data_IF_239125833236
#
_entry.id   IF_239125833236
#
_cell.length_a   1.000
_cell.length_b   1.000
_cell.length_c   1.000
_cell.angle_alpha   90.00
_cell.angle_beta   90.00
_cell.angle_gamma   90.00
#
_symmetry.space_group_name_H-M   'P 1'
#
loop_
_entity.id
_entity.type
_entity.pdbx_description
1 polymer ?
#
# COMPACT_ATOMS: atom_id res chain seq x y z
N UNK A 1 -5.74 -10.36 25.46
CA UNK A 1 -6.52 -9.45 26.23
C UNK A 1 -7.80 -9.60 25.02
N UNK A 2 -8.85 -9.82 25.69
CA UNK A 2 -9.93 -9.32 24.52
C UNK A 2 -10.67 -8.18 24.57
N UNK A 3 -10.95 -8.13 23.30
CA UNK A 3 -11.06 -6.78 23.02
C UNK A 3 -12.90 -7.00 22.61
N UNK A 4 -13.91 -6.54 23.21
CA UNK A 4 -15.25 -6.72 23.07
C UNK A 4 -15.48 -5.36 22.65
N UNK A 5 -15.95 -5.37 21.19
CA UNK A 5 -16.53 -3.71 20.66
C UNK A 5 -17.77 -4.27 21.13
N UNK A 6 -19.15 -3.69 21.49
CA UNK A 6 -20.20 -3.81 21.91
C UNK A 6 -20.68 -2.25 21.15
N UNK A 7 -21.46 -2.95 19.83
CA UNK A 7 -22.66 -1.86 19.22
C UNK A 7 -23.79 -1.70 19.99
N UNK A 8 -24.62 -1.04 20.36
CA UNK A 8 -25.91 -0.57 21.05
C UNK A 8 -27.08 -1.50 20.47
N UNK A 9 -27.31 -2.56 21.12
CA UNK A 9 -28.12 -3.57 20.63
C UNK A 9 -27.40 -4.99 20.36
N UNK A 10 -26.54 -4.99 19.75
CA UNK A 10 -26.25 -6.56 19.51
C UNK A 10 -25.95 -7.26 20.35
N UNK A 11 -26.31 -8.79 20.22
CA UNK A 11 -25.83 -9.63 21.14
C UNK A 11 -24.39 -10.13 21.14
N UNK A 12 -23.90 -10.62 21.98
CA UNK A 12 -22.00 -10.73 22.13
C UNK A 12 -21.92 -11.97 21.43
N UNK A 13 -21.03 -11.66 20.26
CA UNK A 13 -20.43 -13.23 19.71
C UNK A 13 -18.89 -13.24 20.20
N UNK A 14 -19.10 -14.46 20.76
CA UNK A 14 -17.65 -15.04 21.77
C UNK A 14 -16.87 -15.70 20.47
N UNK A 15 -16.54 -15.08 19.03
CA UNK A 15 -15.98 -15.58 18.44
C UNK A 15 -14.22 -15.51 18.41
N UNK A 16 -13.24 -16.46 19.15
CA UNK A 16 -11.70 -16.17 19.08
C UNK A 16 -11.51 -15.53 17.57
N UNK A 17 -10.46 -14.41 17.70
CA UNK A 17 -10.26 -13.73 16.31
C UNK A 17 -8.69 -14.10 16.51
N UNK A 18 -8.11 -14.23 16.93
CA UNK A 18 -6.69 -14.69 16.62
C UNK A 18 -6.30 -15.28 17.70
N UNK A 19 -5.50 -16.56 16.96
CA UNK A 19 -4.37 -16.99 17.40
C UNK A 19 -3.68 -18.05 16.54
N UNK A 20 -2.01 -17.31 16.41
CA UNK A 20 -0.60 -17.82 16.37
C UNK A 20 -0.24 -16.83 16.70
N UNK A 21 0.85 -16.49 17.64
CA UNK A 21 2.29 -15.60 17.69
C UNK A 21 2.98 -16.42 17.85
N UNK A 22 3.71 -16.26 17.25
CA UNK A 22 5.53 -16.48 17.23
C UNK A 22 6.14 -15.57 18.37
N UNK A 23 5.99 -15.62 19.40
CA UNK A 23 6.49 -14.44 20.27
C UNK A 23 7.72 -14.91 20.83
N UNK A 24 8.68 -14.11 20.42
CA UNK A 24 10.51 -14.00 20.91
C UNK A 24 10.23 -13.21 22.57
N UNK A 25 9.90 -13.86 23.58
CA UNK A 25 9.54 -12.41 24.38
C UNK A 25 10.74 -12.21 25.06
N UNK A 26 10.83 -10.72 25.17
CA UNK A 26 11.55 -10.08 26.06
C UNK A 26 10.27 -9.04 26.76
N UNK A 27 10.98 -8.94 28.22
CA UNK A 27 10.00 -8.06 29.32
C UNK A 27 9.69 -6.79 28.59
N UNK A 28 8.57 -6.94 29.41
CA UNK A 28 7.61 -5.33 29.45
C UNK A 28 8.80 -4.34 30.00
N UNK A 29 9.29 -3.12 28.73
CA UNK A 29 9.63 -1.73 29.18
C UNK A 29 8.99 -0.73 29.71
N UNK A 30 8.74 -0.72 31.17
CA UNK A 30 8.16 0.64 31.73
C UNK A 30 9.29 1.76 31.73
N UNK A 31 9.16 2.26 30.38
CA UNK A 31 9.64 3.92 30.07
C UNK A 31 10.46 4.55 30.61
N UNK A 32 11.58 4.06 31.40
CA UNK A 32 12.84 5.22 32.14
C UNK A 32 13.87 4.02 31.31
N UNK A 33 14.21 5.10 30.05
CA UNK A 33 15.47 4.80 29.78
C UNK A 33 15.99 6.62 29.71
N UNK A 34 17.42 6.63 30.12
CA UNK A 34 18.21 7.92 30.33
C UNK A 34 18.90 7.93 28.52
N UNK A 35 18.76 8.99 28.24
CA UNK A 35 18.82 8.92 26.82
C UNK A 35 20.43 8.88 26.60
N UNK A 36 20.75 7.90 25.73
CA UNK A 36 22.46 7.47 25.28
C UNK A 36 22.64 8.73 24.20
N UNK A 37 23.50 9.41 24.28
CA UNK A 37 24.63 10.20 23.37
C UNK A 37 25.59 9.93 23.38
N UNK A 38 25.64 9.11 22.03
CA UNK A 38 26.58 8.23 20.97
C UNK A 38 27.17 9.33 20.19
N UNK A 39 27.91 9.48 19.94
CA UNK A 39 28.55 9.96 18.47
C UNK A 39 28.71 9.21 17.32
N UNK A 40 27.95 8.58 16.52
CA UNK A 40 27.77 7.78 15.32
C UNK A 40 29.15 8.30 14.49
N UNK A 41 30.48 7.63 14.57
CA UNK A 41 31.23 7.35 13.89
C UNK A 41 30.36 6.79 12.01
N UNK A 42 31.01 7.50 11.38
CA UNK A 42 30.11 7.44 9.51
C UNK A 42 30.46 6.51 8.77
N UNK A 43 31.45 5.38 9.22
CA UNK A 43 31.85 4.41 8.41
C UNK A 43 31.80 2.99 8.59
N UNK A 44 30.81 2.58 9.29
CA UNK A 44 30.48 0.85 9.90
C UNK A 44 29.27 0.73 9.84
N UNK A 45 28.37 0.17 8.57
CA UNK A 45 26.86 0.06 8.73
C UNK A 45 26.98 -1.60 9.02
N UNK A 46 26.94 -1.23 10.79
CA UNK A 46 26.73 -2.49 12.10
C UNK A 46 24.99 -2.58 11.81
N UNK A 47 24.73 -3.92 11.72
CA UNK A 47 23.18 -4.41 11.81
C UNK A 47 23.20 -4.06 13.08
N UNK A 48 21.78 -3.05 13.07
CA UNK A 48 21.64 -2.80 14.54
C UNK A 48 20.71 -3.58 15.12
N UNK A 49 21.30 -4.67 16.34
CA UNK A 49 20.29 -5.86 17.03
C UNK A 49 19.17 -5.16 17.52
N UNK A 50 18.94 -4.36 17.80
CA UNK A 50 17.91 -3.71 18.88
C UNK A 50 16.36 -3.05 18.01
N UNK A 51 15.73 -3.90 17.96
CA UNK A 51 14.29 -3.58 17.21
C UNK A 51 13.81 -1.77 18.42
N UNK A 52 14.08 -0.71 17.59
CA UNK A 52 13.86 0.62 17.61
C UNK A 52 12.39 0.38 17.37
N UNK A 53 11.46 -0.08 16.75
CA UNK A 53 10.08 0.30 17.14
C UNK A 53 9.46 -1.03 16.37
N UNK A 54 8.33 -1.58 16.91
CA UNK A 54 7.39 -2.45 16.47
C UNK A 54 6.66 -2.23 15.23
N UNK A 55 6.55 -2.77 13.92
CA UNK A 55 6.12 -2.71 13.30
C UNK A 55 4.76 -3.86 12.76
N UNK A 56 3.52 -2.82 13.13
CA UNK A 56 2.67 -4.86 12.72
C UNK A 56 1.69 -4.53 11.33
N UNK A 57 1.64 -5.42 10.55
CA UNK A 57 0.60 -6.04 9.64
C UNK A 57 -0.04 -6.53 9.82
N UNK A 58 -1.56 -6.51 8.97
CA UNK A 58 -2.51 -7.53 8.90
C UNK A 58 -2.13 -8.42 7.31
N UNK A 59 -2.47 -9.69 7.90
CA UNK A 59 -2.61 -9.94 6.38
C UNK A 59 -3.97 -9.92 5.10
N UNK A 60 -3.46 -9.40 3.95
CA UNK A 60 -4.29 -9.47 2.98
C UNK A 60 -4.83 -10.71 2.46
N UNK A 61 -3.62 -12.12 2.54
CA UNK A 61 -4.44 -13.24 2.30
C UNK A 61 -5.46 -13.55 3.19
N UNK A 62 -5.34 -13.55 4.65
CA UNK A 62 -6.04 -13.49 5.59
C UNK A 62 -7.51 -12.61 5.16
N UNK A 63 -7.46 -11.63 4.90
CA UNK A 63 -8.26 -10.26 5.07
C UNK A 63 -9.15 -10.89 3.89
N UNK A 64 -8.70 -11.18 2.90
CA UNK A 64 -9.36 -11.65 1.45
C UNK A 64 -10.63 -12.86 1.49
N UNK A 65 -9.56 -14.10 2.35
CA UNK A 65 -10.30 -15.32 2.75
C UNK A 65 -11.77 -14.56 3.51
N UNK A 66 -11.99 -14.09 4.33
CA UNK A 66 -12.55 -13.35 5.41
C UNK A 66 -13.74 -12.76 4.15
N UNK A 67 -13.40 -11.77 3.45
CA UNK A 67 -13.88 -11.47 3.14
C UNK A 67 -14.96 -11.91 1.55
N UNK A 68 -14.43 -13.24 1.29
CA UNK A 68 -15.10 -14.25 0.05
C UNK A 68 -15.31 -15.28 0.95
N UNK A 69 -15.44 -15.17 2.72
CA UNK A 69 -16.45 -16.20 3.14
C UNK A 69 -17.99 -15.49 3.31
N UNK A 70 -17.79 -14.20 3.35
CA UNK A 70 -19.45 -13.37 3.66
C UNK A 70 -19.72 -13.98 2.75
N UNK A 71 -21.46 -13.64 3.10
CA UNK A 71 -22.53 -14.47 2.31
C UNK A 71 -22.58 -13.05 1.27
N UNK A 72 -22.77 -14.01 -0.33
CA UNK A 72 -23.17 -13.08 -0.92
C UNK A 72 -22.18 -11.83 -1.52
N UNK A 73 -20.75 -11.65 -1.38
CA UNK A 73 -19.87 -10.76 -1.35
C UNK A 73 -19.63 -11.39 -2.92
N UNK A 74 -19.63 -12.31 -3.70
CA UNK A 74 -19.38 -12.65 -5.21
C UNK A 74 -20.37 -12.42 -5.63
N UNK A 75 -20.99 -12.41 -5.34
CA UNK A 75 -22.61 -12.08 -6.02
C UNK A 75 -22.80 -10.34 -6.07
N UNK A 76 -22.38 -9.74 -5.22
CA UNK A 76 -22.37 -8.47 -5.51
C UNK A 76 -21.26 -7.75 -6.38
N UNK A 77 -19.98 -8.53 -6.57
CA UNK A 77 -18.76 -8.28 -7.10
C UNK A 77 -19.68 -8.35 -8.71
N UNK A 78 -20.12 -9.78 -9.18
CA UNK A 78 -20.45 -9.72 -10.55
C UNK A 78 -21.57 -8.82 -10.76
N UNK A 79 -22.81 -9.05 -9.80
CA UNK A 79 -24.12 -8.09 -9.95
C UNK A 79 -23.02 -6.62 -10.88
N UNK A 80 -22.48 -5.95 -9.75
CA UNK A 80 -21.56 -4.51 -9.96
C UNK A 80 -20.83 -4.55 -11.26
N UNK A 81 -20.06 -5.57 -11.78
CA UNK A 81 -19.49 -5.77 -12.95
C UNK A 81 -20.49 -5.92 -14.30
N UNK A 82 -21.62 -6.55 -13.73
CA UNK A 82 -22.88 -6.23 -14.87
C UNK A 82 -23.41 -4.67 -15.06
N UNK A 83 -23.56 -4.38 -13.75
CA UNK A 83 -23.57 -3.27 -13.96
C UNK A 83 -23.21 -2.44 -15.25
N UNK A 84 -22.06 -1.78 -14.33
CA UNK A 84 -20.77 -1.44 -15.34
C UNK A 84 -21.19 -1.71 -16.45
N UNK A 85 -20.83 -2.52 -17.40
CA UNK A 85 -20.64 -2.86 -18.42
C UNK A 85 -22.11 -2.37 -19.55
N UNK A 86 -23.03 -2.28 -18.56
CA UNK A 86 -24.23 -1.18 -19.36
C UNK A 86 -24.36 0.29 -19.11
N UNK A 87 -23.55 0.56 -18.40
CA UNK A 87 -23.57 2.06 -18.35
C UNK A 87 -22.23 2.95 -19.18
N UNK A 88 -22.74 3.81 -20.18
CA UNK A 88 -21.90 4.70 -20.72
C UNK A 88 -21.27 5.55 -20.65
N UNK A 89 -19.61 5.46 -20.34
CA UNK A 89 -18.40 6.46 -20.10
C UNK A 89 -17.54 6.06 -19.12
N UNK A 90 -17.24 6.53 -18.38
CA UNK A 90 -16.35 6.33 -17.03
C UNK A 90 -16.73 6.92 -15.84
N UNK A 91 -17.55 5.79 -15.11
CA UNK A 91 -18.35 6.66 -13.73
C UNK A 91 -16.98 5.44 -12.71
N UNK A 92 -16.39 4.63 -12.95
CA UNK A 92 -15.64 3.69 -12.07
C UNK A 92 -14.51 3.63 -12.84
N UNK A 93 -13.33 3.14 -12.22
CA UNK A 93 -12.04 2.49 -11.78
C UNK A 93 -12.17 1.57 -12.94
N UNK A 94 -12.98 0.51 -12.73
CA UNK A 94 -13.37 -0.55 -13.33
C UNK A 94 -13.44 -0.50 -14.86
N UNK A 95 -14.10 0.57 -15.32
CA UNK A 95 -14.21 0.60 -16.70
C UNK A 95 -13.04 1.61 -17.31
N UNK A 96 -11.95 1.74 -16.56
CA UNK A 96 -10.82 2.89 -17.24
C UNK A 96 -10.20 2.00 -18.36
N UNK A 97 -9.18 2.80 -18.79
CA UNK A 97 -8.04 2.08 -19.72
C UNK A 97 -7.42 1.35 -18.91
N UNK A 98 -6.67 1.75 -17.71
CA UNK A 98 -5.93 0.92 -16.98
C UNK A 98 -6.17 -0.09 -16.08
N UNK A 99 -7.52 -0.49 -16.22
CA UNK A 99 -8.36 -1.45 -15.60
C UNK A 99 -8.37 -2.83 -16.77
N UNK A 100 -8.94 -2.14 -17.80
CA UNK A 100 -8.68 -2.93 -19.14
C UNK A 100 -7.61 -3.46 -19.71
N UNK A 101 -6.54 -2.13 -19.43
CA UNK A 101 -5.13 -2.75 -20.21
C UNK A 101 -4.30 -3.63 -18.63
N UNK A 102 -4.71 -3.60 -17.90
CA UNK A 102 -4.43 -4.81 -16.63
C UNK A 102 -3.74 -5.55 -17.30
N UNK A 103 -2.66 -6.35 -17.25
CA UNK A 103 -1.71 -7.79 -17.40
C UNK A 103 -2.40 -8.50 -16.40
N UNK A 104 -3.22 -9.25 -16.51
CA UNK A 104 -3.35 -11.08 -15.45
C UNK A 104 -2.14 -11.65 -15.86
N UNK A 105 -1.25 -11.89 -14.70
CA UNK A 105 -0.43 -13.38 -14.94
C UNK A 105 -1.76 -14.65 -15.51
N UNK A 106 -1.10 -15.18 -16.49
CA UNK A 106 -2.03 -16.43 -16.92
C UNK A 106 -2.40 -17.05 -15.95
N UNK A 107 -3.83 -17.32 -16.31
CA UNK A 107 -4.31 -18.15 -15.12
C UNK A 107 -4.83 -19.53 -15.50
N UNK A 108 -3.99 -20.84 -15.03
CA UNK A 108 -3.46 -21.46 -15.42
C UNK A 108 -5.10 -22.34 -16.32
N UNK A 109 -4.55 -23.46 -17.38
CA UNK A 109 -5.77 -23.56 -17.46
C UNK A 109 -7.10 -24.54 -17.02
N UNK A 110 -6.25 -25.05 -16.00
CA UNK A 110 -7.30 -25.99 -15.05
C UNK A 110 -7.85 -24.89 -13.63
N UNK A 111 -7.75 -23.73 -14.01
CA UNK A 111 -8.27 -23.05 -12.99
C UNK A 111 -9.87 -22.47 -13.48
N UNK A 112 -11.22 -23.04 -12.43
CA UNK A 112 -11.95 -23.37 -13.43
C UNK A 112 -12.71 -21.70 -12.80
N UNK A 113 -13.34 -20.86 -13.54
CA UNK A 113 -13.33 -19.57 -13.36
C UNK A 113 -12.40 -18.61 -12.66
N UNK A 114 -11.51 -18.90 -12.42
CA UNK A 114 -10.55 -17.77 -11.25
C UNK A 114 -11.10 -16.36 -11.12
N UNK A 115 -10.91 -15.89 -9.74
CA UNK A 115 -11.70 -14.89 -9.07
C UNK A 115 -10.04 -13.68 -9.02
N UNK A 116 -10.63 -12.65 -10.03
CA UNK A 116 -9.19 -11.90 -10.02
C UNK A 116 -9.67 -10.38 -9.32
N UNK A 117 -9.09 -10.29 -8.01
CA UNK A 117 -9.14 -9.20 -7.33
C UNK A 117 -8.20 -8.04 -7.65
N UNK A 118 -8.51 -6.69 -7.95
CA UNK A 118 -7.56 -5.38 -7.50
C UNK A 118 -7.93 -4.82 -6.83
N UNK A 119 -6.92 -4.21 -6.13
CA UNK A 119 -7.00 -3.49 -4.47
C UNK A 119 -5.92 -2.01 -5.24
N UNK A 120 -6.85 -1.12 -4.10
CA UNK A 120 -6.00 -0.07 -4.40
C UNK A 120 -5.20 0.24 -3.17
N UNK A 121 -3.89 0.90 -3.02
CA UNK A 121 -3.31 1.14 -1.59
C UNK A 121 -3.86 2.61 -1.20
N UNK A 122 -4.22 2.91 -0.38
CA UNK A 122 -4.35 4.45 0.26
C UNK A 122 -3.11 4.33 1.54
N UNK A 123 -2.24 5.48 1.15
CA UNK A 123 -1.17 5.78 2.14
C UNK A 123 -1.25 7.44 2.51
N UNK A 124 -1.41 7.69 3.72
CA UNK A 124 -1.01 9.11 4.48
C UNK A 124 -0.84 9.14 5.71
N UNK A 125 -0.43 10.34 6.31
CA UNK A 125 0.32 10.39 7.19
C UNK A 125 -0.73 11.73 8.30
N UNK A 126 -1.10 11.38 9.25
CA UNK A 126 -1.70 12.20 10.27
C UNK A 126 -1.39 12.42 11.79
N UNK A 127 -1.76 13.73 12.18
CA UNK A 127 -1.11 13.93 13.69
C UNK A 127 -2.70 12.52 14.26
N UNK A 128 -2.19 12.12 15.19
CA UNK A 128 -2.87 11.88 16.19
C UNK A 128 -3.81 12.28 17.01
N UNK A 129 -3.10 13.28 17.54
CA UNK A 129 -3.18 14.41 18.42
C UNK A 129 -4.50 15.53 18.10
N UNK A 130 -4.69 15.27 17.10
CA UNK A 130 -5.26 16.18 16.22
C UNK A 130 -4.47 18.07 15.62
N UNK A 131 -4.81 18.55 14.95
CA UNK A 131 -4.09 19.74 14.16
C UNK A 131 -4.41 21.07 15.46
N UNK A 132 -3.90 20.90 16.38
CA UNK A 132 -4.26 21.60 17.68
C UNK A 132 -2.81 22.94 16.89
N UNK A 133 -2.87 24.21 17.32
CA UNK A 133 -1.60 24.86 17.18
C UNK A 133 -0.68 24.71 18.05
N UNK A 134 -1.06 24.50 19.36
CA UNK A 134 -0.57 24.29 20.74
C UNK A 134 -0.36 22.90 20.92
N UNK A 135 -1.07 22.01 19.98
CA UNK A 135 -0.93 20.55 20.02
C UNK A 135 0.64 19.59 20.07
N UNK A 136 0.45 18.43 20.71
CA UNK A 136 2.24 18.17 19.98
C UNK A 136 1.87 17.38 18.41
N UNK A 137 2.84 17.81 17.65
CA UNK A 137 2.71 17.17 16.39
C UNK A 137 3.38 16.01 16.24
N UNK A 138 2.61 15.08 16.21
CA UNK A 138 3.33 13.71 15.78
C UNK A 138 2.79 13.32 14.46
N UNK A 139 3.29 12.40 13.80
CA UNK A 139 2.87 12.29 12.36
C UNK A 139 2.93 10.44 12.67
N UNK A 140 1.75 9.96 12.45
CA UNK A 140 1.37 8.73 11.92
C UNK A 140 1.20 8.29 10.59
N UNK A 141 1.64 7.01 9.86
CA UNK A 141 1.54 6.37 8.38
C UNK A 141 -0.06 5.50 8.65
N UNK A 142 -0.88 5.86 7.91
CA UNK A 142 -1.36 4.10 7.46
C UNK A 142 -0.90 3.74 6.27
N UNK A 143 -1.08 2.41 6.21
CA UNK A 143 -1.30 1.76 4.88
C UNK A 143 -2.93 1.19 4.93
N UNK A 144 -3.50 1.21 3.73
CA UNK A 144 -5.44 0.81 3.65
C UNK A 144 -5.27 0.59 2.59
N UNK A 145 -5.46 -1.04 2.26
CA UNK A 145 -5.98 -1.65 1.41
C UNK A 145 -7.53 -1.45 1.02
N UNK A 146 -8.09 -1.37 -0.13
CA UNK A 146 -9.12 -1.26 -0.62
C UNK A 146 -9.23 -2.48 -2.05
N UNK A 147 -10.56 -3.02 -1.51
CA UNK A 147 -11.06 -4.45 -2.85
C UNK A 147 -11.80 -3.08 -3.80
N UNK A 148 -11.57 -3.47 -5.00
CA UNK A 148 -12.13 -2.22 -6.09
C UNK A 148 -13.13 -3.23 -6.64
N UNK A 149 -12.94 -4.27 -6.72
CA UNK A 149 -14.10 -5.46 -7.28
C UNK A 149 -15.48 -5.37 -6.83
N UNK A 150 -15.10 -4.79 -4.93
CA UNK A 150 -16.64 -4.38 -4.61
C UNK A 150 -16.91 -3.50 -4.95
N UNK A 151 -19.05 -3.18 -4.95
CA UNK A 151 -19.46 -1.59 -5.00
C UNK A 151 -18.99 -0.74 -4.42
N UNK A 152 -19.17 0.95 -4.92
CA UNK A 152 -18.58 2.03 -3.95
C UNK A 152 -19.44 2.07 -2.83
N UNK A 153 -20.81 1.60 -2.65
CA UNK A 153 -21.42 1.40 -1.53
C UNK A 153 -20.86 0.51 -0.71
N UNK A 154 -20.23 -0.44 -1.21
CA UNK A 154 -19.42 -1.33 -0.28
C UNK A 154 -17.78 -0.87 0.38
N UNK A 155 -17.44 -0.82 -0.77
CA UNK A 155 -15.62 -0.24 -0.79
C UNK A 155 -15.28 0.61 -0.20
N UNK A 156 -16.43 1.87 0.38
CA UNK A 156 -16.10 2.74 1.04
C UNK A 156 -16.33 3.01 2.32
N UNK A 157 -17.16 1.52 3.03
CA UNK A 157 -17.13 1.28 4.15
C UNK A 157 -16.11 1.29 5.43
N UNK A 158 -15.87 1.25 5.75
CA UNK A 158 -14.84 1.01 7.32
C UNK A 158 -14.81 -0.40 7.41
N UNK A 159 -15.75 -1.35 7.39
CA UNK A 159 -15.71 -2.61 7.71
C UNK A 159 -15.21 -3.04 6.33
N UNK A 160 -15.23 -2.86 5.34
CA UNK A 160 -14.53 -3.72 4.25
C UNK A 160 -13.58 -2.86 3.80
N UNK A 161 -12.71 -2.15 4.56
CA UNK A 161 -11.13 -1.40 4.60
C UNK A 161 -10.08 -2.52 5.05
N UNK A 162 -9.26 -3.18 4.95
CA UNK A 162 -8.08 -3.12 5.32
C UNK A 162 -7.17 -2.68 5.88
N UNK A 163 -7.28 -2.28 6.83
CA UNK A 163 -6.47 -1.40 7.55
C UNK A 163 -5.01 -2.25 7.62
N UNK A 164 -4.12 -2.32 6.47
CA UNK A 164 -2.90 -3.00 6.53
C UNK A 164 -2.19 -2.52 7.48
N UNK A 165 -1.22 -1.49 8.09
CA UNK A 165 -0.71 -1.40 8.90
C UNK A 165 -0.65 0.58 9.27
N UNK A 166 0.36 0.18 10.58
CA UNK A 166 -0.01 1.99 11.04
C UNK A 166 1.70 2.13 10.72
N UNK A 167 2.12 3.00 10.31
CA UNK A 167 3.53 3.72 10.33
C UNK A 167 3.94 3.87 11.46
N UNK A 168 4.79 3.54 12.51
CA UNK A 168 5.25 4.32 13.48
C UNK A 168 5.46 5.92 13.13
N UNK A 169 5.57 6.82 14.32
CA UNK A 169 5.91 8.20 14.34
C UNK A 169 7.24 8.12 15.19
N UNK A 170 7.27 9.52 15.42
CA UNK A 170 6.78 10.41 15.19
C UNK A 170 6.69 11.38 14.05
N UNK A 171 7.25 11.25 13.41
CA UNK A 171 7.57 11.91 11.91
C UNK A 171 7.38 11.38 10.94
N UNK A 172 6.34 11.85 9.63
CA UNK A 172 6.61 11.08 8.83
C UNK A 172 7.86 10.31 7.96
N UNK A 173 7.80 9.21 7.63
CA UNK A 173 9.04 8.59 7.61
C UNK A 173 9.76 9.01 5.96
N UNK A 174 10.90 8.71 6.48
CA UNK A 174 12.02 9.14 5.33
C UNK A 174 12.03 7.96 3.86
N UNK A 175 12.32 8.93 2.64
CA UNK A 175 12.12 7.73 1.95
C UNK A 175 13.06 6.36 2.37
N UNK A 176 13.90 6.06 3.19
CA UNK A 176 13.86 3.89 3.11
C UNK A 176 12.99 3.78 4.15
N UNK A 177 12.49 4.31 5.02
CA UNK A 177 11.89 3.55 6.26
C UNK A 177 10.54 3.62 5.21
N UNK A 178 9.64 4.49 4.29
CA UNK A 178 8.10 4.07 3.49
C UNK A 178 8.53 2.71 2.74
N UNK A 179 9.81 2.85 2.51
CA UNK A 179 10.28 1.64 1.25
C UNK A 179 10.10 0.79 2.46
N UNK A 180 11.23 0.52 3.72
CA UNK A 180 11.10 -0.71 4.47
C UNK A 180 9.65 -1.13 4.69
N UNK A 181 8.77 -0.10 5.29
CA UNK A 181 7.54 -0.06 5.55
C UNK A 181 6.39 -0.96 4.16
N UNK A 182 6.85 -0.52 3.26
CA UNK A 182 5.91 -1.01 2.06
C UNK A 182 6.57 -2.72 1.58
N UNK A 183 7.85 -3.06 2.14
CA UNK A 183 8.35 -3.98 1.40
C UNK A 183 7.20 -5.12 2.20
N UNK A 184 6.64 -5.25 3.17
CA UNK A 184 6.26 -6.30 3.87
C UNK A 184 4.80 -6.73 3.41
N UNK A 185 4.28 -5.66 2.55
CA UNK A 185 3.05 -5.88 1.52
C UNK A 185 3.39 -6.23 0.32
N UNK A 186 4.39 -5.43 0.20
CA UNK A 186 4.88 -6.43 -1.85
C UNK A 186 5.25 -7.33 -1.74
N UNK A 187 6.07 -7.82 -0.16
CA UNK A 187 6.59 -9.32 -0.07
C UNK A 187 5.03 -10.71 -0.03
N UNK A 188 4.43 -10.12 0.28
CA UNK A 188 2.86 -10.41 0.12
C UNK A 188 2.17 -10.61 -0.86
N UNK A 189 2.03 -9.33 -1.53
CA UNK A 189 1.69 -9.38 -3.18
C UNK A 189 2.81 -10.49 -3.91
N UNK A 190 4.10 -10.03 -3.84
CA UNK A 190 4.99 -11.56 -4.68
C UNK A 190 4.58 -13.05 -4.24
N UNK A 191 4.35 -12.75 -3.12
CA UNK A 191 4.14 -14.70 -2.84
C UNK A 191 2.69 -15.13 -3.22
N UNK A 192 1.65 -14.00 -3.07
CA UNK A 192 0.68 -14.46 -4.25
C UNK A 192 0.43 -13.80 -5.55
N UNK A 193 1.19 -13.97 -6.18
CA UNK A 193 1.33 -13.42 -7.23
C UNK A 193 0.57 -14.68 -8.66
N UNK A 194 0.96 -15.64 -8.17
CA UNK A 194 0.00 -16.89 -9.14
C UNK A 194 -0.71 -17.32 -8.13
N UNK A 195 -1.62 -16.71 -7.65
CA UNK A 195 -2.77 -16.70 -6.67
C UNK A 195 -2.76 -18.30 -5.97
N UNK A 196 -4.01 -17.95 -5.01
CA UNK A 196 -3.71 -19.08 -4.22
C UNK A 196 -5.90 -19.31 -3.94
N UNK A 197 -5.48 -20.89 -3.58
CA UNK A 197 -7.33 -21.36 -3.42
C UNK A 197 -8.04 -20.64 -2.03
N UNK A 198 -8.93 -19.91 -2.49
CA UNK A 198 -9.93 -19.87 -1.16
C UNK A 198 -11.17 -20.64 -1.40
N UNK A 199 -11.43 -21.50 0.05
CA UNK A 199 -13.20 -21.42 -0.42
C UNK A 199 -14.24 -20.64 0.41
N UNK A 200 -15.18 -20.36 -0.64
CA UNK A 200 -15.99 -19.00 -0.25
C UNK A 200 -16.92 -19.05 0.06
N UNK A 201 -18.10 -18.42 -0.25
CA UNK A 201 -19.56 -18.82 0.40
C UNK A 201 -19.81 -19.28 -1.20
N UNK A 202 -19.77 -18.92 -2.05
CA UNK A 202 -20.38 -19.26 -3.36
C UNK A 202 -19.65 -20.52 -3.74
N UNK A 203 -18.85 -20.34 -3.57
CA UNK A 203 -17.79 -21.85 -3.89
C UNK A 203 -17.30 -22.83 -2.66
N UNK A 204 -17.54 -23.72 -2.14
CA UNK A 204 -17.35 -24.39 -0.90
C UNK A 204 -16.33 -25.28 -0.98
N UNK A 205 -15.85 -25.95 -2.36
CA UNK A 205 -15.02 -26.36 -2.18
C UNK A 205 -14.08 -26.12 -3.26
N UNK A 206 -13.79 -24.19 -3.29
CA UNK A 206 -12.74 -23.56 -3.70
C UNK A 206 -12.12 -23.06 -4.96
N UNK A 207 -12.18 -21.99 -4.94
CA UNK A 207 -11.62 -21.09 -6.03
C UNK A 207 -10.52 -20.48 -6.17
N UNK A 208 -10.37 -20.56 -7.46
CA UNK A 208 -8.37 -19.72 -7.39
C UNK A 208 -9.02 -18.32 -7.37
N UNK A 209 -7.72 -17.78 -6.40
CA UNK A 209 -8.26 -16.17 -6.09
C UNK A 209 -6.59 -15.80 -7.26
N UNK A 210 -6.63 -14.28 -7.97
CA UNK A 210 -5.25 -13.75 -7.67
C UNK A 210 -5.46 -12.56 -6.93
N UNK A 211 -4.88 -11.70 -6.97
CA UNK A 211 -4.66 -10.49 -6.16
C UNK A 211 -4.05 -9.71 -7.00
N UNK A 212 -3.98 -8.22 -7.35
CA UNK A 212 -2.87 -7.30 -7.68
C UNK A 212 -3.42 -5.78 -6.96
N UNK A 213 -2.43 -5.00 -7.18
CA UNK A 213 -2.64 -3.84 -6.76
C UNK A 213 -2.50 -2.49 -7.67
N UNK A 214 -3.99 -1.88 -8.10
CA UNK A 214 -3.59 -0.67 -9.78
C UNK A 214 -3.09 0.54 -9.10
N UNK A 215 -4.46 1.08 -8.24
CA UNK A 215 -4.16 2.66 -7.84
C UNK A 215 -3.08 2.85 -6.81
N UNK A 216 -2.43 3.82 -6.23
CA UNK A 216 -1.61 4.12 -5.27
C UNK A 216 -2.62 5.27 -5.20
N UNK A 217 -3.16 5.81 -3.86
CA UNK A 217 -4.13 6.99 -3.34
C UNK A 217 -3.73 7.76 -1.98
N UNK A 218 -3.82 8.91 -1.84
CA UNK A 218 -2.70 9.56 -0.87
C UNK A 218 -3.07 11.30 -1.28
N UNK A 219 -2.49 11.77 -0.35
CA UNK A 219 -1.92 13.36 -0.77
C UNK A 219 -0.95 13.37 -1.66
N UNK A 220 -0.36 14.13 -2.54
CA UNK A 220 0.42 14.25 -3.54
C UNK A 220 2.14 13.85 -2.92
N UNK A 221 2.37 14.38 -1.57
CA UNK A 221 3.32 14.04 -0.83
C UNK A 221 3.36 12.67 -0.60
N UNK A 222 2.31 11.92 -0.21
CA UNK A 222 2.09 10.83 0.49
C UNK A 222 2.20 9.52 -0.81
N UNK A 223 1.59 9.89 -2.05
CA UNK A 223 2.06 9.32 -2.94
C UNK A 223 3.35 9.37 -3.48
N UNK A 224 4.05 10.70 -3.98
CA UNK A 224 4.99 10.50 -4.71
C UNK A 224 6.35 9.78 -3.76
N UNK A 225 6.05 10.07 -2.41
CA UNK A 225 7.25 9.58 -1.40
C UNK A 225 6.84 8.02 -1.60
N UNK A 226 5.69 7.21 -1.41
CA UNK A 226 5.52 6.14 -1.53
C UNK A 226 5.92 5.54 -3.51
N UNK A 227 5.36 6.00 -4.38
CA UNK A 227 5.94 5.70 -5.74
C UNK A 227 7.24 5.66 -6.10
N UNK A 228 7.97 6.19 -5.50
CA UNK A 228 9.20 6.88 -5.58
C UNK A 228 9.45 8.16 -6.42
N UNK A 229 8.87 8.75 -6.67
CA UNK A 229 8.40 10.43 -7.52
C UNK A 229 9.49 11.65 -6.14
N UNK A 230 9.75 12.56 -7.00
CA UNK A 230 10.43 13.57 -6.41
C UNK A 230 9.30 14.83 -5.11
N UNK A 231 9.43 15.46 -4.39
CA UNK A 231 8.57 15.58 -4.34
C UNK A 231 7.93 17.40 -4.93
N UNK A 232 7.19 17.51 -4.36
CA UNK A 232 6.34 18.64 -5.45
C UNK A 232 7.33 20.27 -5.87
N UNK A 233 8.31 20.29 -4.78
CA UNK A 233 8.97 20.91 -4.44
C UNK A 233 10.91 20.55 -5.31
N UNK A 234 10.24 19.34 -6.06
CA UNK A 234 11.59 19.29 -6.57
C UNK A 234 11.87 19.42 -8.45
N UNK A 235 13.23 19.82 -8.80
CA UNK A 235 13.17 20.49 -10.52
C UNK A 235 12.02 19.49 -11.35
N UNK A 236 12.27 18.08 -10.89
CA UNK A 236 10.88 17.48 -11.70
C UNK A 236 9.81 16.90 -10.67
N UNK A 237 9.04 17.40 -10.56
CA UNK A 237 7.89 17.55 -9.66
C UNK A 237 7.12 16.74 -10.44
N UNK A 238 6.51 16.69 -11.12
CA UNK A 238 5.52 15.93 -12.07
C UNK A 238 5.15 14.75 -12.30
N UNK A 239 4.93 13.30 -11.58
CA UNK A 239 4.24 11.89 -12.03
C UNK A 239 3.74 11.81 -13.23
N UNK A 240 2.83 12.70 -14.12
CA UNK A 240 2.50 12.50 -15.18
C UNK A 240 3.71 12.77 -16.58
N UNK A 241 4.15 13.97 -16.48
CA UNK A 241 5.15 14.14 -17.61
C UNK A 241 6.30 15.03 -16.86
N UNK A 242 7.64 15.36 -17.70
CA UNK A 242 8.64 15.94 -17.33
C UNK A 242 9.23 17.22 -17.09
N UNK A 243 7.77 18.14 -16.68
CA UNK A 243 7.83 19.24 -16.99
C UNK A 243 8.67 19.91 -15.34
N UNK A 244 9.45 21.39 -15.72
CA UNK A 244 10.57 21.61 -14.72
C UNK A 244 10.27 22.98 -13.99
N UNK A 245 10.08 22.65 -12.77
CA UNK A 245 10.13 23.67 -11.48
C UNK A 245 9.86 25.10 -12.00
N UNK A 246 11.57 25.69 -12.92
CA UNK A 246 12.07 26.29 -12.94
C UNK A 246 10.73 27.53 -14.50
N UNK A 247 10.44 26.27 -15.02
CA UNK A 247 9.84 26.66 -16.13
C UNK A 247 7.78 26.23 -16.34
N UNK A 248 7.55 26.53 -14.43
CA UNK A 248 6.29 26.31 -14.35
C UNK A 248 5.31 27.26 -14.70
N UNK A 249 5.99 28.98 -14.40
CA UNK A 249 5.12 30.00 -15.22
C UNK A 249 4.57 29.92 -16.53
N UNK A 250 5.53 28.71 -17.57
CA UNK A 250 4.80 28.67 -18.88
C UNK A 250 3.52 28.22 -18.80
N UNK A 251 3.06 26.86 -17.87
CA UNK A 251 1.77 26.63 -17.94
C UNK A 251 1.67 26.00 -18.96
N UNK A 252 2.95 24.80 -19.26
CA UNK A 252 2.89 23.85 -20.17
C UNK A 252 3.02 22.52 -19.51
N UNK A 253 2.45 21.72 -20.23
CA UNK A 253 2.34 20.29 -20.07
C UNK A 253 4.02 19.49 -20.66
N UNK A 254 4.56 19.06 -19.75
CA UNK A 254 6.23 19.02 -20.80
C UNK A 254 5.87 17.12 -21.22
N UNK A 255 6.91 16.67 -22.09
CA UNK A 255 6.74 15.25 -22.47
C UNK A 255 6.02 14.47 -21.60
N UNK A 256 5.23 13.77 -21.84
CA UNK A 256 4.71 12.16 -21.52
C UNK A 256 5.39 11.36 -20.47
N UNK A 257 5.63 11.08 -19.44
CA UNK A 257 6.31 10.14 -18.91
C UNK A 257 5.73 8.45 -19.43
N UNK A 258 6.62 7.55 -19.76
CA UNK A 258 5.66 6.29 -19.91
C UNK A 258 6.24 5.42 -18.90
N UNK A 259 5.30 4.12 -18.43
CA UNK A 259 5.98 3.17 -17.43
C UNK A 259 7.42 2.66 -17.39
N UNK A 260 7.87 2.57 -18.66
CA UNK A 260 8.97 1.71 -19.20
C UNK A 260 10.26 2.83 -18.82
N UNK A 261 10.07 4.45 -18.88
CA UNK A 261 11.08 5.16 -18.58
C UNK A 261 10.75 5.15 -17.31
N UNK A 262 9.91 5.70 -16.44
CA UNK A 262 9.67 5.87 -14.82
C UNK A 262 10.78 3.92 -14.27
N UNK A 263 10.51 2.99 -14.79
CA UNK A 263 11.45 1.85 -14.38
C UNK A 263 12.66 1.64 -14.61
N UNK A 264 13.10 1.80 -16.13
CA UNK A 264 14.34 2.39 -16.47
C UNK A 264 14.98 3.35 -15.50
N UNK A 265 14.68 4.47 -15.10
CA UNK A 265 15.07 5.06 -14.24
C UNK A 265 15.41 5.33 -13.14
N UNK A 266 14.03 4.74 -11.94
CA UNK A 266 14.36 3.89 -10.79
C UNK A 266 14.78 2.76 -10.85
N UNK A 267 15.42 1.80 -11.28
CA UNK A 267 16.22 1.04 -11.65
C UNK A 267 17.59 1.63 -11.86
N UNK A 268 18.15 2.48 -12.68
CA UNK A 268 18.90 3.32 -12.55
C UNK A 268 19.73 3.69 -11.00
N UNK A 269 18.49 4.28 -10.63
CA UNK A 269 19.05 4.69 -9.13
C UNK A 269 18.81 4.09 -8.02
N UNK A 270 18.53 2.64 -8.45
CA UNK A 270 18.72 1.31 -7.69
C UNK A 270 20.17 1.40 -7.41
N UNK A 271 20.86 1.09 -8.45
CA UNK A 271 21.91 0.13 -9.16
C UNK A 271 23.15 1.44 -9.01
N UNK A 272 22.89 2.56 -8.62
CA UNK A 272 24.14 3.40 -9.04
C UNK A 272 24.68 2.61 -7.53
N UNK A 273 26.12 3.54 -7.33
CA UNK A 273 27.16 2.89 -6.89
C UNK A 273 27.22 3.76 -5.64
N UNK A 274 26.96 4.93 -5.42
CA UNK A 274 26.99 6.20 -4.77
C UNK A 274 25.84 6.83 -4.59
N UNK A 275 25.15 7.95 -3.32
CA UNK A 275 24.71 8.07 -2.96
C UNK A 275 25.09 9.46 -3.62
N UNK A 276 25.80 10.00 -4.50
CA UNK A 276 25.65 11.40 -5.14
C UNK A 276 25.43 10.46 -6.53
N UNK A 277 25.34 9.91 -7.42
CA UNK A 277 25.03 9.52 -8.34
C UNK A 277 23.43 8.93 -8.23
N UNK A 278 22.66 8.53 -7.44
CA UNK A 278 21.43 8.45 -6.90
C UNK A 278 20.97 10.00 -6.70
N UNK A 279 21.41 10.76 -6.44
CA UNK A 279 21.13 11.89 -6.22
C UNK A 279 21.50 12.61 -7.77
N UNK A 280 21.85 12.74 -7.90
CA UNK A 280 22.12 12.84 -9.56
C UNK A 280 20.79 12.72 -10.39
N UNK A 281 20.84 11.77 -10.34
CA UNK A 281 19.79 10.82 -11.33
C UNK A 281 18.17 11.04 -10.78
N UNK A 282 18.28 11.31 -9.75
CA UNK A 282 16.95 11.52 -8.88
C UNK A 282 16.32 13.18 -9.21
N UNK A 283 17.95 14.09 -9.33
CA UNK A 283 17.40 15.14 -9.52
C UNK A 283 17.06 15.49 -11.35
N UNK A 284 17.73 14.83 -11.86
CA UNK A 284 17.45 14.72 -13.56
C UNK A 284 16.14 14.51 -14.12
N UNK A 285 16.35 13.01 -13.32
CA UNK A 285 14.53 12.05 -13.94
C UNK A 285 13.73 12.55 -12.94
N UNK A 286 14.03 12.79 -11.65
CA UNK A 286 12.47 12.92 -10.31
C UNK A 286 12.13 11.54 -10.09
N UNK A 287 13.19 11.05 -10.42
CA UNK A 287 12.55 9.26 -9.90
C UNK A 287 13.68 8.62 -8.99
N UNK A 288 12.85 7.83 -7.89
CA UNK A 288 13.96 6.94 -7.56
C UNK A 288 13.38 5.65 -7.17
N UNK A 289 13.92 4.35 -6.80
CA UNK A 289 13.25 2.94 -6.19
C UNK A 289 12.30 3.53 -5.40
N UNK A 290 11.27 2.66 -5.48
CA UNK A 290 10.09 2.43 -4.44
C UNK A 290 10.46 0.80 -4.82
N UNK A 291 10.01 0.06 -3.03
CA UNK A 291 9.38 -1.45 -3.16
C UNK A 291 8.40 -1.65 -4.27
N UNK A 292 7.14 -0.54 -4.76
CA UNK A 292 6.46 -1.20 -5.38
C UNK A 292 6.73 -1.43 -6.73
N UNK A 293 7.75 -0.83 -7.16
CA UNK A 293 8.69 -1.32 -8.61
C UNK A 293 9.07 -2.55 -8.66
N UNK A 294 8.82 -3.40 -7.55
CA UNK A 294 9.18 -5.39 -7.30
C UNK A 294 7.68 -5.74 -8.08
N UNK A 295 6.59 -5.20 -8.11
CA UNK A 295 5.49 -5.94 -8.34
C UNK A 295 5.84 -6.01 -10.08
N UNK A 296 5.30 -7.05 -10.51
CA UNK A 296 5.70 -6.90 -11.95
C UNK A 296 4.47 -6.73 -13.32
N UNK A 297 3.67 -6.02 -12.87
CA UNK A 297 2.51 -5.23 -13.64
C UNK A 297 2.47 -3.91 -13.17
#
# INVERSE_FOLDING_TARGET
MNCTYQTRGGKIYNSELFKENTNFSALHDKGIAPRQSSTIQRNELGVINTPICTYYTHSLKKWTKWLLALDSMEDQMDSWKNNLAQVKGTTEIQQSFAWKAFAWTPTKAEDIKPLQLVFSIFIDWFNPWGNKISGKQERLGVIILNCLNLPPLLHHKPAFLLLYSIIPGPNSPDVVTISNCLQSLVDELMELKDGFTVLTAQNPEGRQVYLQVLPIRGDLLAIHKAVGFGSPAASKFCGWCDANLNELQLMKVGTKRTGYEILEAAKAWKNAKSLKAQEDIRKETGIRWSELNRLPY
#
